data_IF_830755444451
#
_entry.id   IF_830755444451
#
_cell.length_a   1.000
_cell.length_b   1.000
_cell.length_c   1.000
_cell.angle_alpha   90.00
_cell.angle_beta   90.00
_cell.angle_gamma   90.00
#
_symmetry.space_group_name_H-M   'P 1'
#
loop_
_entity.id
_entity.type
_entity.pdbx_description
1 polymer ?
#
# COMPACT_ATOMS: atom_id res chain seq x y z
N UNK A 1 -40.85 -50.40 15.29
CA UNK A 1 -41.12 -49.26 15.11
C UNK A 1 -40.37 -48.20 15.88
N UNK A 2 -39.35 -47.24 15.72
CA UNK A 2 -39.26 -46.13 15.42
C UNK A 2 -39.48 -45.21 16.79
N UNK A 3 -38.94 -44.09 16.57
CA UNK A 3 -37.37 -42.95 16.28
C UNK A 3 -36.79 -42.74 17.67
N UNK A 4 -35.63 -42.72 17.61
CA UNK A 4 -34.43 -41.42 17.77
C UNK A 4 -34.97 -40.28 18.63
N UNK A 5 -33.96 -39.69 19.43
CA UNK A 5 -34.05 -38.70 19.90
C UNK A 5 -33.33 -37.20 19.43
N UNK A 6 -33.99 -36.47 19.71
CA UNK A 6 -33.23 -34.96 19.44
C UNK A 6 -32.76 -33.91 20.51
N UNK A 7 -31.82 -33.80 20.47
CA UNK A 7 -31.07 -33.06 21.53
C UNK A 7 -31.48 -31.85 21.36
N UNK A 8 -31.69 -30.59 22.08
CA UNK A 8 -32.13 -29.35 22.25
C UNK A 8 -30.85 -28.54 21.75
N UNK A 9 -29.92 -28.74 20.53
CA UNK A 9 -29.29 -27.21 20.98
C UNK A 9 -29.70 -25.93 20.76
N UNK A 10 -29.14 -24.79 21.10
CA UNK A 10 -29.53 -23.96 22.05
C UNK A 10 -29.83 -22.78 21.08
N UNK A 11 -30.64 -21.56 21.67
CA UNK A 11 -30.91 -20.21 20.68
C UNK A 11 -30.18 -19.59 20.60
N UNK A 12 -28.78 -19.05 21.22
CA UNK A 12 -28.24 -18.21 21.12
C UNK A 12 -27.25 -18.36 19.77
N UNK A 13 -26.63 -19.01 19.08
CA UNK A 13 -26.57 -18.75 17.65
C UNK A 13 -27.16 -18.82 16.54
N UNK A 14 -27.97 -18.80 16.60
CA UNK A 14 -28.92 -18.02 15.35
C UNK A 14 -29.29 -16.49 15.34
N UNK A 15 -29.48 -16.01 16.78
CA UNK A 15 -29.36 -14.47 16.51
C UNK A 15 -27.61 -13.94 16.09
N UNK A 16 -27.03 -14.17 16.27
CA UNK A 16 -25.44 -13.64 16.16
C UNK A 16 -25.22 -14.11 14.13
N UNK A 17 -25.84 -14.87 13.60
CA UNK A 17 -26.13 -15.17 12.12
C UNK A 17 -26.49 -13.95 11.84
N UNK A 18 -28.24 -14.14 11.98
CA UNK A 18 -28.99 -13.43 11.30
C UNK A 18 -28.62 -11.23 11.67
N UNK A 19 -27.63 -11.10 12.29
CA UNK A 19 -27.15 -9.88 12.37
C UNK A 19 -25.63 -9.95 12.17
N UNK A 20 -24.84 -10.77 11.61
CA UNK A 20 -23.62 -10.66 10.99
C UNK A 20 -23.97 -10.53 9.23
N UNK A 21 -25.34 -11.48 8.63
CA UNK A 21 -25.96 -11.59 7.53
C UNK A 21 -26.66 -9.97 7.00
N UNK A 22 -27.32 -9.49 8.17
CA UNK A 22 -27.63 -8.10 7.73
C UNK A 22 -26.76 -7.01 8.15
N UNK A 23 -25.79 -7.16 8.43
CA UNK A 23 -24.51 -5.98 8.51
C UNK A 23 -23.85 -6.09 7.03
N UNK A 24 -23.69 -7.93 6.23
CA UNK A 24 -22.98 -8.15 5.58
C UNK A 24 -23.73 -7.42 4.20
N UNK A 25 -24.69 -8.16 3.93
CA UNK A 25 -26.00 -7.58 3.35
C UNK A 25 -25.76 -5.94 2.44
N UNK A 26 -26.00 -5.63 3.65
CA UNK A 26 -26.04 -3.87 3.27
C UNK A 26 -24.52 -3.53 3.10
N UNK A 27 -23.37 -3.53 3.71
CA UNK A 27 -22.23 -3.54 3.30
C UNK A 27 -21.28 -4.23 2.29
N UNK A 28 -21.84 -4.82 1.05
CA UNK A 28 -21.59 -5.68 0.17
C UNK A 28 -22.15 -4.88 -0.88
N UNK A 29 -23.76 -4.35 -0.51
CA UNK A 29 -24.25 -3.55 -1.74
C UNK A 29 -23.22 -2.32 -1.58
N UNK A 30 -23.20 -1.59 -1.19
CA UNK A 30 -22.16 -0.01 -0.66
C UNK A 30 -21.02 -0.19 -1.08
N UNK A 31 -19.97 -1.43 -0.82
CA UNK A 31 -18.80 -1.63 -1.59
C UNK A 31 -19.25 -1.67 -3.14
N UNK A 32 -20.06 -2.32 -3.54
CA UNK A 32 -20.34 -2.98 -5.21
C UNK A 32 -20.81 -1.61 -5.46
N UNK A 33 -21.88 -0.50 -5.36
CA UNK A 33 -22.11 0.46 -5.60
C UNK A 33 -20.63 1.35 -6.05
N UNK A 34 -20.33 1.89 -4.99
CA UNK A 34 -18.85 2.28 -5.28
C UNK A 34 -17.29 1.83 -5.92
N UNK A 35 -17.86 0.47 -6.53
CA UNK A 35 -16.24 -0.27 -7.38
C UNK A 35 -17.27 0.19 -8.77
N UNK A 36 -18.63 0.27 -9.18
CA UNK A 36 -19.66 0.49 -10.54
C UNK A 36 -19.59 1.77 -10.12
N UNK A 37 -19.46 2.53 -9.70
CA UNK A 37 -19.83 3.76 -9.69
C UNK A 37 -18.69 5.02 -9.95
N UNK A 38 -18.13 4.76 -11.03
CA UNK A 38 -17.43 6.39 -12.08
C UNK A 38 -17.63 5.82 -13.27
N UNK A 39 -18.77 6.96 -13.78
CA UNK A 39 -18.94 8.31 -13.16
C UNK A 39 -20.42 9.02 -13.93
N UNK A 40 -21.94 9.20 -12.66
CA UNK A 40 -22.67 10.11 -13.17
C UNK A 40 -22.06 11.85 -12.98
N UNK A 41 -20.44 11.77 -11.99
CA UNK A 41 -20.45 13.36 -12.17
C UNK A 41 -19.32 13.85 -13.03
N UNK A 42 -19.51 13.12 -14.43
CA UNK A 42 -18.63 14.00 -15.04
C UNK A 42 -19.50 15.38 -15.97
N UNK A 43 -20.21 15.84 -15.30
CA UNK A 43 -20.76 17.59 -15.64
C UNK A 43 -20.44 18.66 -14.73
N UNK A 44 -19.37 19.19 -15.64
CA UNK A 44 -18.99 20.80 -15.44
C UNK A 44 -17.67 21.39 -14.80
N UNK A 45 -17.47 20.82 -14.14
CA UNK A 45 -15.92 21.44 -13.63
C UNK A 45 -14.52 20.34 -13.52
N UNK A 46 -14.08 19.31 -14.49
CA UNK A 46 -13.05 18.51 -14.10
C UNK A 46 -12.21 18.84 -15.73
N UNK A 47 -12.20 20.03 -16.60
CA UNK A 47 -10.94 19.93 -17.40
C UNK A 47 -9.75 20.08 -17.65
N UNK A 48 -9.23 20.51 -16.41
CA UNK A 48 -7.52 20.72 -16.10
C UNK A 48 -7.12 19.36 -15.78
N UNK A 49 -7.75 19.01 -14.56
CA UNK A 49 -7.44 17.10 -14.02
C UNK A 49 -7.56 16.57 -15.43
N UNK A 50 -7.83 16.10 -16.49
CA UNK A 50 -8.45 15.59 -17.74
C UNK A 50 -6.54 15.73 -18.27
N UNK A 51 -6.18 16.66 -18.84
CA UNK A 51 -5.34 16.72 -19.38
C UNK A 51 -3.96 16.25 -19.02
N UNK A 52 -3.84 15.79 -17.29
CA UNK A 52 -2.76 15.12 -16.83
C UNK A 52 -3.12 13.86 -16.58
N UNK A 53 -4.29 13.26 -17.19
CA UNK A 53 -4.99 11.69 -16.71
C UNK A 53 -4.97 11.63 -17.99
N UNK A 54 -4.77 12.19 -19.47
CA UNK A 54 -5.49 11.33 -20.66
C UNK A 54 -3.45 11.86 -21.47
N UNK A 55 -2.76 12.74 -20.93
CA UNK A 55 -1.71 12.81 -21.64
C UNK A 55 -0.60 11.66 -21.47
N UNK A 56 -0.52 11.06 -22.86
CA UNK A 56 1.08 10.38 -22.19
C UNK A 56 2.70 11.67 -22.47
N UNK A 57 3.14 11.49 -21.45
CA UNK A 57 3.75 12.42 -21.29
C UNK A 57 4.28 12.83 -19.94
N UNK A 58 5.71 12.54 -19.41
CA UNK A 58 6.47 12.80 -18.88
C UNK A 58 6.18 12.69 -17.30
N UNK A 59 6.60 11.81 -16.47
CA UNK A 59 6.10 11.16 -14.98
C UNK A 59 6.61 12.51 -14.12
N UNK A 60 5.81 13.04 -13.67
CA UNK A 60 5.34 14.63 -12.94
C UNK A 60 6.09 14.23 -11.71
N UNK A 61 6.87 14.28 -10.63
CA UNK A 61 7.53 14.42 -9.40
C UNK A 61 6.42 15.76 -8.73
N UNK A 62 5.15 15.27 -8.08
CA UNK A 62 4.73 16.27 -7.25
C UNK A 62 6.06 16.16 -6.07
N UNK A 63 6.41 17.84 -6.26
CA UNK A 63 7.19 18.18 -4.52
C UNK A 63 5.68 18.25 -3.44
N UNK A 64 6.45 18.23 -2.40
CA UNK A 64 5.13 18.35 -1.56
C UNK A 64 6.09 19.39 -0.58
N UNK A 65 5.48 20.23 -0.15
CA UNK A 65 5.55 21.32 0.82
C UNK A 65 5.98 20.04 2.78
N UNK A 66 7.42 20.06 2.30
CA UNK A 66 7.72 19.64 4.21
C UNK A 66 8.86 20.64 4.67
N UNK A 67 8.89 20.73 6.20
CA UNK A 67 9.57 21.75 6.87
C UNK A 67 11.08 21.62 6.35
N UNK A 68 11.79 20.30 6.82
CA UNK A 68 12.49 19.97 6.55
C UNK A 68 13.27 19.68 5.64
N UNK A 69 13.69 20.41 4.35
CA UNK A 69 14.90 20.18 3.14
C UNK A 69 15.61 19.50 2.75
N UNK A 70 16.51 19.26 4.15
CA UNK A 70 18.12 18.77 4.56
C UNK A 70 17.71 17.14 4.77
N UNK A 71 16.63 16.82 5.46
CA UNK A 71 16.35 15.90 6.17
C UNK A 71 16.23 14.44 5.25
N UNK A 72 16.02 13.05 5.20
CA UNK A 72 15.85 12.20 4.42
C UNK A 72 14.61 12.38 3.69
N UNK A 73 14.78 12.22 1.95
CA UNK A 73 13.62 12.47 1.19
C UNK A 73 12.72 11.33 1.47
N UNK A 74 11.67 11.47 1.27
CA UNK A 74 10.66 10.46 1.74
C UNK A 74 9.86 10.52 0.40
N UNK A 75 9.21 9.69 -0.93
CA UNK A 75 8.87 8.98 -1.96
C UNK A 75 7.22 8.63 -1.26
N UNK A 76 5.89 9.39 -1.29
CA UNK A 76 5.13 8.60 -1.11
C UNK A 76 4.35 7.63 -2.72
N UNK A 77 4.25 6.23 -2.38
CA UNK A 77 3.71 5.33 -3.69
C UNK A 77 1.75 4.83 -3.71
N UNK A 78 1.03 5.22 -3.72
CA UNK A 78 -0.38 5.50 -3.99
C UNK A 78 -0.53 4.12 -4.38
N UNK A 79 -1.72 3.37 -3.83
CA UNK A 79 -2.26 2.42 -4.74
C UNK A 79 -3.90 2.61 -5.86
N UNK A 80 -4.40 1.70 -5.49
CA UNK A 80 -5.43 1.17 -7.25
C UNK A 80 -6.37 2.30 -6.98
N UNK A 81 -6.77 2.97 -5.59
CA UNK A 81 -7.91 3.86 -5.67
C UNK A 81 -7.94 4.88 -4.77
N UNK A 82 -6.42 4.98 -4.60
CA UNK A 82 -6.05 5.84 -3.68
C UNK A 82 -5.97 7.25 -4.11
N UNK A 83 -6.45 8.39 -4.30
CA UNK A 83 -5.68 9.77 -4.51
C UNK A 83 -4.51 10.02 -3.33
N UNK A 84 -3.79 10.81 -3.73
CA UNK A 84 -2.51 11.40 -3.64
C UNK A 84 -2.91 12.04 -2.01
N UNK A 85 -3.99 12.37 -2.20
CA UNK A 85 -4.81 12.82 -0.53
C UNK A 85 -4.36 11.87 0.62
N UNK A 86 -4.43 10.54 0.37
CA UNK A 86 -4.25 9.50 1.89
C UNK A 86 -3.44 9.94 2.30
N UNK A 87 -2.49 10.31 1.77
CA UNK A 87 -1.06 10.52 2.45
C UNK A 87 -1.09 12.08 3.52
N UNK A 88 -1.87 12.74 3.16
CA UNK A 88 -2.05 14.40 3.57
C UNK A 88 -1.53 13.81 4.99
N UNK A 89 -2.42 13.34 5.67
CA UNK A 89 -1.94 13.66 6.94
C UNK A 89 -0.99 13.09 7.49
N UNK A 90 -0.60 11.61 7.07
CA UNK A 90 0.87 11.16 7.28
C UNK A 90 1.81 12.27 6.76
N UNK A 91 1.68 13.06 5.61
CA UNK A 91 3.07 13.81 5.15
C UNK A 91 3.05 14.86 6.31
N UNK A 92 1.53 15.56 6.74
CA UNK A 92 1.61 16.69 7.57
C UNK A 92 2.29 16.59 8.99
N UNK A 93 2.28 15.40 9.37
CA UNK A 93 2.50 14.91 10.47
C UNK A 93 4.20 14.88 10.41
N UNK A 94 4.70 14.28 8.94
CA UNK A 94 6.39 13.99 9.01
C UNK A 94 7.22 15.34 8.91
N UNK A 95 5.92 16.57 8.01
CA UNK A 95 7.09 18.29 8.53
C UNK A 95 7.52 17.99 9.33
N UNK A 96 7.12 17.88 10.96
CA UNK A 96 7.77 17.69 12.70
C UNK A 96 8.86 17.07 12.63
N UNK A 97 9.40 16.05 11.58
CA UNK A 97 10.07 15.01 12.27
C UNK A 97 12.03 14.54 11.58
N UNK A 98 12.47 15.90 11.51
CA UNK A 98 13.94 15.30 10.35
C UNK A 98 13.77 14.86 9.33
N UNK A 99 12.48 14.84 8.70
CA UNK A 99 12.07 13.85 7.10
C UNK A 99 11.88 14.60 6.26
N UNK A 100 12.24 14.45 5.13
CA UNK A 100 11.77 15.49 3.78
C UNK A 100 13.14 16.03 3.21
N UNK A 101 13.24 16.40 1.65
CA UNK A 101 11.61 16.60 1.42
C UNK A 101 10.65 15.42 0.72
N UNK A 102 9.09 15.98 0.66
CA UNK A 102 8.44 15.15 0.64
C UNK A 102 7.75 14.69 -0.77
N UNK A 103 7.78 13.62 -1.78
CA UNK A 103 7.62 13.65 -3.14
C UNK A 103 6.07 12.37 -3.42
N UNK A 104 5.80 12.60 -3.92
CA UNK A 104 4.53 11.59 -4.62
C UNK A 104 4.96 11.17 -6.00
N UNK A 105 4.84 9.84 -6.17
CA UNK A 105 5.11 9.11 -7.16
C UNK A 105 3.65 8.42 -7.50
N UNK A 106 4.05 9.24 -9.56
CA UNK A 106 2.93 9.20 -9.75
C UNK A 106 3.12 8.02 -11.19
N UNK A 107 2.33 7.07 -11.27
CA UNK A 107 2.19 6.14 -12.40
C UNK A 107 0.68 5.72 -12.68
N UNK A 108 0.48 4.70 -13.45
CA UNK A 108 -0.95 4.18 -14.13
C UNK A 108 -1.79 3.59 -13.07
N UNK A 109 -2.36 4.08 -11.77
CA UNK A 109 -3.24 3.22 -11.70
C UNK A 109 -4.73 2.50 -11.52
N UNK A 110 -4.89 2.93 -12.73
CA UNK A 110 -6.07 2.35 -13.50
C UNK A 110 -5.74 0.57 -13.89
N UNK A 111 -5.03 0.47 -14.72
CA UNK A 111 -4.11 -0.74 -14.93
C UNK A 111 -2.81 -1.26 -14.81
N UNK A 112 -2.55 -1.08 -13.67
CA UNK A 112 -1.31 -0.90 -13.06
C UNK A 112 -0.89 -2.92 -13.45
N UNK A 113 0.45 -2.67 -14.20
CA UNK A 113 1.81 -3.52 -14.02
C UNK A 113 2.91 -3.19 -13.42
N UNK A 114 2.57 -4.08 -12.11
CA UNK A 114 3.46 -3.82 -11.19
C UNK A 114 5.14 -3.40 -11.79
N UNK A 115 5.74 -4.71 -12.54
CA UNK A 115 6.92 -4.61 -13.08
C UNK A 115 7.35 -3.38 -13.72
N UNK A 116 6.27 -2.85 -14.44
CA UNK A 116 6.09 -1.32 -15.21
C UNK A 116 6.12 0.06 -14.02
N UNK A 117 4.78 -0.47 -13.39
CA UNK A 117 5.28 0.77 -12.22
C UNK A 117 6.41 0.56 -11.10
N UNK A 118 7.06 -0.11 -11.40
CA UNK A 118 8.41 -0.47 -10.09
C UNK A 118 9.47 0.26 -11.17
N UNK A 119 9.57 0.38 -12.59
CA UNK A 119 10.31 0.35 -13.48
C UNK A 119 10.35 2.02 -13.14
N UNK A 120 8.71 2.70 -13.83
CA UNK A 120 8.81 3.99 -13.63
C UNK A 120 9.29 4.71 -11.95
N UNK A 121 8.61 3.79 -11.21
CA UNK A 121 9.48 4.49 -9.61
C UNK A 121 10.98 4.46 -9.31
N UNK A 122 11.65 3.69 -10.21
CA UNK A 122 13.20 3.80 -10.17
C UNK A 122 13.83 5.48 -11.08
N UNK A 123 12.83 5.26 -11.71
CA UNK A 123 13.40 6.75 -12.74
C UNK A 123 12.63 8.34 -11.48
N UNK A 124 11.84 7.83 -11.12
CA UNK A 124 11.12 8.71 -9.92
C UNK A 124 12.28 9.20 -9.08
N UNK A 125 12.77 7.91 -8.05
CA UNK A 125 13.75 7.67 -7.47
C UNK A 125 15.02 8.43 -7.70
N UNK A 126 15.30 8.72 -8.19
CA UNK A 126 16.71 8.70 -9.30
C UNK A 126 16.64 10.38 -9.65
N UNK A 127 15.32 10.62 -9.76
CA UNK A 127 15.27 12.44 -9.69
C UNK A 127 15.00 13.31 -8.98
N UNK A 128 14.54 12.27 -7.55
CA UNK A 128 14.71 12.97 -6.18
C UNK A 128 15.49 12.72 -5.84
N UNK A 129 16.55 11.92 -5.96
CA UNK A 129 18.11 11.86 -5.53
C UNK A 129 18.99 12.91 -6.54
N UNK A 130 18.83 13.40 -7.57
CA UNK A 130 19.28 14.16 -8.30
C UNK A 130 18.85 15.88 -7.39
N UNK A 131 17.77 15.90 -7.53
CA UNK A 131 16.98 17.31 -6.36
C UNK A 131 17.89 17.66 -4.83
N UNK A 132 18.09 15.96 -4.66
CA UNK A 132 17.85 16.20 -3.09
C UNK A 132 19.73 16.21 -3.19
N UNK A 133 20.48 15.89 -3.82
CA UNK A 133 22.00 16.07 -3.88
C UNK A 133 22.66 14.50 -3.79
N UNK A 134 21.68 13.83 -4.26
CA UNK A 134 21.88 12.15 -4.40
C UNK A 134 22.06 11.47 -2.65
N UNK A 135 20.99 12.73 -2.16
CA UNK A 135 20.81 11.63 -0.84
C UNK A 135 19.93 10.25 -1.16
N UNK A 136 19.99 9.39 -0.14
CA UNK A 136 19.46 8.07 -0.39
C UNK A 136 17.41 8.31 -0.33
N UNK A 137 16.52 7.71 -0.43
CA UNK A 137 14.91 7.88 -0.37
C UNK A 137 14.44 6.44 0.42
N UNK A 138 14.03 7.19 1.44
CA UNK A 138 12.76 6.32 1.79
C UNK A 138 11.51 6.34 0.90
N UNK A 139 11.01 4.82 1.19
CA UNK A 139 9.95 4.86 -0.15
C UNK A 139 8.49 4.64 1.30
N UNK A 140 7.19 4.62 0.82
CA UNK A 140 6.52 4.81 1.54
C UNK A 140 4.98 4.27 0.76
N UNK A 141 4.85 2.94 0.83
CA UNK A 141 3.68 2.10 -0.39
C UNK A 141 3.01 2.31 0.78
N UNK A 142 1.59 2.01 -0.21
CA UNK A 142 0.29 2.17 0.55
C UNK A 142 -0.57 1.09 -0.15
N UNK A 143 -0.78 0.03 0.56
CA UNK A 143 -1.99 -0.86 -0.66
C UNK A 143 -0.94 -1.04 -1.98
N UNK A 144 -1.48 -1.11 -3.24
CA UNK A 144 -0.94 -1.80 -4.39
C UNK A 144 0.46 -1.21 -4.48
N UNK A 145 0.73 0.03 -4.06
CA UNK A 145 2.22 0.93 -3.93
C UNK A 145 3.56 0.28 -3.29
N UNK A 146 2.70 -0.62 -2.29
CA UNK A 146 4.21 -0.87 -1.22
C UNK A 146 4.58 -2.54 -2.20
N UNK A 147 3.62 -3.10 -3.06
CA UNK A 147 3.98 -4.04 -3.99
C UNK A 147 4.95 -3.32 -5.54
N UNK A 148 4.82 -2.57 -5.57
CA UNK A 148 5.73 -1.30 -6.61
C UNK A 148 6.92 -1.05 -6.05
N UNK A 149 6.55 -1.03 -4.53
CA UNK A 149 8.34 -0.59 -3.73
C UNK A 149 8.66 -1.91 -3.53
N UNK A 150 8.04 -2.64 -3.22
CA UNK A 150 8.67 -3.98 -2.73
C UNK A 150 9.22 -4.63 -4.08
N UNK A 151 9.03 -4.77 -5.03
CA UNK A 151 9.54 -4.68 -6.45
C UNK A 151 10.50 -4.27 -6.79
N UNK A 152 10.70 -3.05 -6.96
CA UNK A 152 11.57 -2.02 -6.86
C UNK A 152 12.89 -2.23 -6.47
N UNK A 153 13.38 -2.69 -5.13
CA UNK A 153 14.00 -3.10 -4.49
C UNK A 153 14.34 -4.33 -4.78
N UNK A 154 13.85 -5.05 -4.88
CA UNK A 154 14.01 -6.80 -4.74
C UNK A 154 14.70 -7.32 -6.17
N UNK A 155 13.81 -6.70 -7.22
CA UNK A 155 14.07 -7.23 -8.60
C UNK A 155 14.85 -6.04 -9.21
N UNK A 156 14.82 -4.69 -9.23
CA UNK A 156 14.95 -3.87 -10.02
C UNK A 156 16.28 -2.82 -9.65
N UNK A 157 16.97 -3.15 -8.46
CA UNK A 157 18.11 -2.92 -8.26
C UNK A 157 17.95 -1.61 -6.87
N UNK A 158 16.66 -1.13 -6.58
CA UNK A 158 16.41 -0.66 -5.48
C UNK A 158 17.29 -0.21 -4.08
N UNK A 159 17.68 -1.27 -4.00
CA UNK A 159 18.46 -1.68 -2.74
C UNK A 159 19.71 -0.31 -2.24
N UNK A 160 20.53 -0.40 -3.24
CA UNK A 160 21.10 0.92 -3.76
C UNK A 160 20.85 2.09 -3.33
N UNK A 161 19.84 2.39 -3.38
CA UNK A 161 19.30 3.72 -2.92
C UNK A 161 18.25 4.06 -2.28
N UNK A 162 17.78 3.18 -1.41
CA UNK A 162 16.29 2.84 -0.54
C UNK A 162 16.63 2.29 0.81
N UNK A 163 17.30 2.69 1.78
CA UNK A 163 17.50 2.11 3.02
C UNK A 163 16.20 2.05 3.56
N UNK A 164 15.09 2.58 3.54
CA UNK A 164 14.44 2.00 4.30
C UNK A 164 12.75 2.26 3.53
N UNK A 165 12.14 1.08 3.27
CA UNK A 165 10.44 1.11 2.38
C UNK A 165 9.66 0.81 3.74
N UNK A 166 8.61 1.44 3.66
CA UNK A 166 7.81 1.27 4.38
C UNK A 166 6.43 0.85 4.49
N UNK A 167 5.64 -0.14 4.18
CA UNK A 167 4.28 -0.04 3.16
C UNK A 167 3.06 -0.75 4.16
N UNK A 168 2.25 -0.03 3.79
CA UNK A 168 0.92 -0.06 4.90
C UNK A 168 -0.04 -0.75 3.97
N UNK A 169 -0.54 -2.09 4.59
CA UNK A 169 -1.44 -2.83 4.15
C UNK A 169 -1.59 -3.55 3.01
N UNK A 170 -0.34 -3.62 2.88
CA UNK A 170 0.21 -4.03 1.35
C UNK A 170 0.22 -5.63 0.90
N UNK A 171 -0.65 -6.24 0.32
CA UNK A 171 -0.73 -7.61 -0.36
C UNK A 171 0.11 -7.80 -0.74
N UNK A 172 0.96 -8.46 0.44
CA UNK A 172 2.26 -9.13 0.22
C UNK A 172 2.65 -10.29 -0.44
N UNK A 173 1.68 -10.99 -0.03
CA UNK A 173 0.84 -12.75 0.22
C UNK A 173 -0.01 -12.50 -0.91
N UNK A 174 -0.82 -11.47 -1.89
CA UNK A 174 -1.63 -11.35 -2.44
C UNK A 174 -3.02 -11.25 -1.49
N UNK A 175 -4.08 -11.43 -2.08
CA UNK A 175 -5.64 -11.01 -1.63
C UNK A 175 -6.67 -12.15 -2.25
N UNK A 176 -7.25 -12.78 -1.27
CA UNK A 176 -8.46 -13.76 -1.36
C UNK A 176 -8.97 -13.10 -2.70
N UNK A 177 -9.52 -12.09 -2.30
CA UNK A 177 -10.44 -10.91 -2.71
C UNK A 177 -10.28 -10.81 -4.77
N UNK A 178 -8.96 -10.82 -4.95
CA UNK A 178 -8.68 -10.28 -6.08
C UNK A 178 -8.80 -12.08 -6.87
N UNK A 179 -9.33 -12.84 -6.56
CA UNK A 179 -10.03 -14.35 -6.80
C UNK A 179 -11.71 -14.48 -6.76
N UNK A 180 -12.28 -13.15 -6.54
CA UNK A 180 -13.96 -13.25 -6.55
C UNK A 180 -14.42 -11.61 -7.57
N UNK A 181 -13.36 -11.21 -7.79
CA UNK A 181 -13.49 -9.69 -8.54
C UNK A 181 -13.53 -10.18 -10.37
N UNK A 182 -14.53 -9.93 -10.92
CA UNK A 182 -14.65 -9.74 -12.76
C UNK A 182 -12.97 -10.22 -12.76
N UNK A 183 -12.72 -11.21 -13.61
CA UNK A 183 -11.59 -10.89 -14.82
C UNK A 183 -10.89 -10.33 -15.18
N UNK A 184 -10.26 -9.00 -14.16
CA UNK A 184 -9.17 -7.76 -14.74
C UNK A 184 -7.80 -8.25 -14.53
N UNK A 185 -7.11 -7.94 -15.61
CA UNK A 185 -5.12 -8.07 -15.34
C UNK A 185 -4.69 -8.15 -14.80
N UNK A 186 -4.92 -6.58 -13.67
CA UNK A 186 -4.76 -6.44 -12.24
C UNK A 186 -4.73 -7.03 -11.05
N UNK A 187 -6.26 -7.49 -11.25
CA UNK A 187 -6.17 -8.42 -10.53
C UNK A 187 -5.48 -9.67 -10.34
N UNK A 188 -5.25 -10.03 -11.73
CA UNK A 188 -4.25 -11.69 -11.29
C UNK A 188 -2.95 -11.34 -10.91
N UNK A 189 -2.48 -10.47 -11.21
CA UNK A 189 -1.23 -10.48 -9.87
C UNK A 189 -1.13 -9.86 -8.79
N UNK A 190 -2.18 -9.48 -8.21
CA UNK A 190 -2.30 -9.65 -7.22
C UNK A 190 -2.77 -11.30 -6.55
N UNK A 191 -3.36 -11.82 -7.31
CA UNK A 191 -3.83 -13.47 -6.24
C UNK A 191 -2.72 -13.71 -6.19
N UNK A 192 -3.38 -14.58 -5.15
CA UNK A 192 -1.81 -15.34 -4.07
C UNK A 192 -1.72 -16.71 -5.06
N UNK A 193 -0.16 -16.62 -5.11
CA UNK A 193 0.76 -17.78 -6.48
C UNK A 193 0.25 -17.30 -7.32
N UNK A 194 0.31 -15.67 -7.89
CA UNK A 194 0.62 -15.30 -9.11
C UNK A 194 1.83 -15.08 -9.34
N UNK A 195 2.20 -15.48 -10.48
CA UNK A 195 3.81 -14.98 -11.08
C UNK A 195 4.28 -14.34 -10.44
N UNK A 196 3.75 -13.04 -10.35
CA UNK A 196 4.58 -11.79 -9.54
C UNK A 196 4.56 -12.31 -8.44
N UNK A 197 4.27 -12.59 -7.43
CA UNK A 197 4.33 -12.61 -6.05
C UNK A 197 5.36 -13.85 -5.98
N UNK A 198 5.05 -15.25 -6.39
CA UNK A 198 6.16 -16.31 -7.14
C UNK A 198 7.63 -15.34 -6.96
N UNK A 199 7.94 -14.31 -8.52
CA UNK A 199 8.84 -13.62 -8.39
C UNK A 199 9.50 -13.08 -7.06
N UNK A 200 8.46 -12.36 -6.90
CA UNK A 200 9.08 -11.95 -5.05
C UNK A 200 9.13 -12.47 -4.32
N UNK A 201 9.08 -13.99 -4.08
CA UNK A 201 9.25 -14.72 -3.30
C UNK A 201 10.76 -16.01 -3.07
N UNK A 202 11.27 -15.42 -4.97
CA UNK A 202 12.64 -15.89 -5.08
C UNK A 202 13.57 -14.97 -4.04
N UNK A 203 15.22 -15.74 -4.16
CA UNK A 203 15.60 -15.37 -3.29
C UNK A 203 16.32 -14.00 -4.15
N UNK A 204 16.68 -13.09 -2.70
CA UNK A 204 16.92 -11.86 -2.83
C UNK A 204 18.44 -11.46 -2.08
N UNK A 205 19.26 -12.19 -2.54
CA UNK A 205 20.57 -12.29 -1.86
C UNK A 205 21.27 -10.36 -1.92
N UNK A 206 21.74 -10.31 -0.44
CA UNK A 206 22.32 -9.13 -0.25
C UNK A 206 21.34 -7.98 -0.26
N UNK A 207 20.34 -8.16 0.03
CA UNK A 207 19.42 -6.77 0.47
C UNK A 207 19.28 -6.23 1.79
N UNK A 208 19.79 -4.94 2.01
CA UNK A 208 20.33 -4.33 2.98
C UNK A 208 19.01 -3.48 3.49
N UNK A 209 18.26 -2.88 2.39
CA UNK A 209 16.73 -2.23 2.90
C UNK A 209 16.21 -2.62 3.71
N UNK A 210 15.82 -1.93 4.76
CA UNK A 210 14.83 -2.41 6.07
C UNK A 210 13.50 -2.11 5.71
N UNK A 211 12.86 -2.70 5.85
CA UNK A 211 11.29 -3.32 5.67
C UNK A 211 10.47 -3.11 6.76
N UNK A 212 9.35 -2.14 6.67
CA UNK A 212 8.82 -1.79 8.22
C UNK A 212 7.26 -1.87 7.54
N UNK A 213 6.11 -2.98 7.26
CA UNK A 213 5.14 -3.78 7.22
C UNK A 213 4.18 -3.43 8.25
N UNK A 214 3.34 -2.27 7.90
CA UNK A 214 2.06 -2.50 8.46
C UNK A 214 0.93 -2.86 8.08
N UNK A 215 0.22 -3.89 8.81
CA UNK A 215 -1.07 -4.89 8.50
C UNK A 215 -2.02 -4.43 9.21
N UNK A 216 -3.00 -4.96 9.27
CA UNK A 216 -4.37 -4.85 10.07
C UNK A 216 -5.39 -5.89 10.40
N UNK A 217 -5.78 -6.47 11.78
CA UNK A 217 -6.58 -7.06 12.13
C UNK A 217 -8.25 -6.99 11.47
N UNK A 218 -8.45 -5.72 10.85
CA UNK A 218 -9.39 -5.43 10.13
C UNK A 218 -9.40 -5.05 8.79
N UNK A 219 -8.47 -5.09 8.15
CA UNK A 219 -8.05 -4.97 6.72
C UNK A 219 -8.87 -5.87 5.89
N UNK A 220 -9.88 -5.16 5.43
CA UNK A 220 -11.08 -5.74 4.30
C UNK A 220 -10.95 -6.20 3.16
N UNK A 221 -9.32 -5.40 2.44
CA UNK A 221 -8.95 -5.57 1.12
C UNK A 221 -8.11 -6.59 0.99
N UNK A 222 -6.60 -7.28 2.18
CA UNK A 222 -6.01 -8.20 2.20
C UNK A 222 -6.41 -9.32 2.83
N UNK A 223 -7.46 -10.13 2.38
CA UNK A 223 -8.00 -11.11 3.03
C UNK A 223 -7.23 -12.52 2.64
N UNK A 224 -6.17 -13.39 3.66
CA UNK A 224 -6.51 -13.12 5.24
C UNK A 224 -5.65 -12.37 4.99
N UNK A 225 -5.57 -11.36 6.55
CA UNK A 225 -5.16 -10.00 6.70
C UNK A 225 -3.64 -10.60 7.15
N UNK A 226 -3.48 -12.11 7.20
CA UNK A 226 -1.47 -11.94 7.55
C UNK A 226 -1.02 -11.85 6.34
N UNK A 227 -1.67 -11.79 4.93
CA UNK A 227 -1.31 -11.83 3.93
C UNK A 227 -0.79 -10.27 3.43
N UNK A 228 -0.96 -9.49 4.51
CA UNK A 228 -0.58 -8.25 4.73
C UNK A 228 1.23 -8.01 5.20
N UNK A 229 1.67 -9.29 5.65
CA UNK A 229 2.84 -9.30 6.20
C UNK A 229 3.93 -9.67 5.40
N UNK A 230 5.03 -8.95 5.32
CA UNK A 230 6.09 -9.35 4.73
C UNK A 230 6.72 -10.37 4.76
N UNK A 231 7.38 -11.56 4.88
CA UNK A 231 7.86 -12.55 5.42
C UNK A 231 8.78 -13.23 4.24
N UNK A 232 10.06 -13.15 4.23
CA UNK A 232 10.90 -12.99 3.11
C UNK A 232 12.79 -13.47 3.89
N UNK A 233 13.03 -14.96 3.68
CA UNK A 233 13.65 -14.80 4.27
C UNK A 233 15.41 -14.21 4.43
N UNK A 234 15.40 -13.46 2.50
CA UNK A 234 16.26 -12.80 2.66
C UNK A 234 16.51 -11.28 2.83
N UNK A 235 15.36 -11.24 3.12
CA UNK A 235 14.95 -9.40 3.79
C UNK A 235 14.88 -8.95 5.36
N UNK A 236 15.19 -7.77 5.96
CA UNK A 236 15.40 -7.52 7.00
C UNK A 236 14.09 -6.61 7.32
N UNK A 237 12.73 -7.26 7.63
CA UNK A 237 11.77 -7.33 7.74
C UNK A 237 11.33 -6.93 9.45
N UNK A 238 10.71 -6.04 9.68
CA UNK A 238 9.80 -5.52 10.75
C UNK A 238 7.98 -5.62 10.73
N UNK A 239 7.22 -6.15 10.94
CA UNK A 239 5.97 -6.68 11.30
C UNK A 239 5.20 -5.97 11.99
N UNK A 240 4.43 -5.28 11.91
CA UNK A 240 3.62 -4.32 12.91
C UNK A 240 2.48 -4.45 12.70
N UNK A 241 1.27 -5.14 13.42
CA UNK A 241 -0.07 -5.63 13.66
C UNK A 241 -0.53 -4.35 14.06
N UNK A 242 -1.57 -3.59 13.24
CA UNK A 242 -2.58 -2.79 13.77
C UNK A 242 -3.60 -3.17 14.26
N UNK A 243 -4.70 -2.74 14.97
CA UNK A 243 -5.34 -3.03 15.56
C UNK A 243 -6.88 -2.19 15.28
N UNK A 244 -8.13 -2.72 15.13
CA UNK A 244 -8.85 -2.43 14.62
C UNK A 244 -9.20 -1.31 13.39
N UNK A 245 -8.02 -1.42 12.86
CA UNK A 245 -7.54 -0.28 11.35
C UNK A 245 -8.21 -0.34 10.36
N UNK A 246 -9.18 -0.30 9.54
CA UNK A 246 -9.48 -0.76 8.08
C UNK A 246 -8.61 -0.21 7.12
N UNK A 247 -8.34 -0.82 5.52
CA UNK A 247 -7.15 -0.86 4.81
C UNK A 247 -7.16 0.58 4.36
N UNK A 248 -7.53 1.58 4.18
CA UNK A 248 -8.10 2.60 4.09
C UNK A 248 -7.20 3.99 4.90
N UNK A 249 -7.77 3.32 5.96
CA UNK A 249 -7.43 4.60 7.38
C UNK A 249 -6.15 3.71 7.81
N UNK A 250 -5.35 3.21 7.36
CA UNK A 250 -3.80 2.94 7.80
C UNK A 250 -2.78 4.12 7.57
N UNK A 251 -3.02 4.85 6.78
CA UNK A 251 -2.11 5.82 6.43
C UNK A 251 -2.70 7.39 7.32
N UNK A 252 -3.95 7.45 7.79
CA UNK A 252 -4.24 8.42 8.48
C UNK A 252 -4.37 7.95 9.89
N UNK A 253 -4.02 7.07 9.97
CA UNK A 253 -4.35 6.39 11.75
C UNK A 253 -3.31 6.95 12.53
N UNK A 254 -3.78 7.28 13.78
CA UNK A 254 -2.90 8.55 14.16
C UNK A 254 -2.08 7.39 14.95
N UNK A 255 -1.62 6.26 15.35
CA UNK A 255 -0.69 4.83 15.95
C UNK A 255 0.41 4.94 14.96
N UNK A 256 -0.06 4.56 13.50
CA UNK A 256 0.90 4.29 12.55
C UNK A 256 1.67 5.86 12.00
N UNK A 257 0.77 6.64 12.27
CA UNK A 257 1.45 7.78 11.66
C UNK A 257 2.83 8.06 13.21
N UNK A 258 2.65 8.12 13.94
CA UNK A 258 3.75 8.21 15.34
C UNK A 258 4.90 6.75 14.80
N UNK A 259 4.24 5.75 14.69
CA UNK A 259 5.10 4.40 14.78
C UNK A 259 5.90 4.90 13.44
N UNK A 260 5.36 5.76 12.02
CA UNK A 260 6.34 5.90 10.95
C UNK A 260 7.40 7.31 11.39
N UNK A 261 6.80 7.92 12.34
CA UNK A 261 7.95 9.15 12.80
C UNK A 261 9.01 8.70 13.36
N UNK A 262 8.75 7.67 14.16
CA UNK A 262 9.93 6.97 14.70
C UNK A 262 11.00 6.30 13.88
N UNK A 263 10.15 5.35 13.22
CA UNK A 263 11.05 4.57 12.21
C UNK A 263 11.79 5.35 11.20
N UNK A 264 11.22 6.72 11.19
CA UNK A 264 11.82 7.92 10.11
C UNK A 264 12.81 8.65 11.19
N UNK A 265 12.62 8.68 12.23
CA UNK A 265 13.75 9.33 13.16
C UNK A 265 14.92 8.52 13.39
N UNK A 266 14.68 6.76 13.49
CA UNK A 266 15.67 6.08 13.39
C UNK A 266 16.47 6.14 12.40
N UNK A 267 16.26 6.27 11.51
CA UNK A 267 16.23 5.76 9.80
C UNK A 267 17.28 7.17 9.09
N UNK A 268 17.06 8.18 9.62
CA UNK A 268 17.87 9.33 9.66
C UNK A 268 19.09 8.95 10.40
N UNK A 269 19.48 8.87 11.32
CA UNK A 269 20.41 8.07 11.97
C UNK A 269 21.71 7.36 11.36
N UNK A 270 21.20 6.60 10.50
CA UNK A 270 21.66 5.32 10.06
C UNK A 270 23.32 6.18 8.92
N UNK A 271 24.18 5.79 8.95
CA UNK A 271 25.14 5.56 8.40
C UNK A 271 25.25 5.51 7.06
N UNK A 272 25.01 6.50 5.90
CA UNK A 272 25.15 6.30 4.57
C UNK A 272 26.29 5.40 3.82
N UNK A 273 26.49 4.25 3.36
CA UNK A 273 27.25 3.35 2.81
C UNK A 273 27.69 3.74 1.72
N UNK A 274 29.51 4.50 1.90
CA UNK A 274 30.26 4.85 1.33
C UNK A 274 30.47 3.64 -0.07
#
# INVERSE_FOLDING_TARGET
MSITGLDLMKPRVVVASLMALRGAALETGWAYVRLAGLPWELTLQGVRGLTSWLGGGDAHLEELDCADQDGLPVLFVHGLADRSSIFTRLRRALSDSGAGPCFMATYNAFNPDIPEAARLLGEQVERVRRQTGGRPVCLVGHSLGGLVVRYYVQRLGGDAHVPLAITLGTPHGGTAMALWGIPHPFLRQLRPGSGLLAELDEPCRGCRTRFVSFYSDLDEAVIPTSRGRLDHPDLRVRNVQVHGVGHLMLPVDGTVIDEVRAVLAEGAGLPLAG
#
